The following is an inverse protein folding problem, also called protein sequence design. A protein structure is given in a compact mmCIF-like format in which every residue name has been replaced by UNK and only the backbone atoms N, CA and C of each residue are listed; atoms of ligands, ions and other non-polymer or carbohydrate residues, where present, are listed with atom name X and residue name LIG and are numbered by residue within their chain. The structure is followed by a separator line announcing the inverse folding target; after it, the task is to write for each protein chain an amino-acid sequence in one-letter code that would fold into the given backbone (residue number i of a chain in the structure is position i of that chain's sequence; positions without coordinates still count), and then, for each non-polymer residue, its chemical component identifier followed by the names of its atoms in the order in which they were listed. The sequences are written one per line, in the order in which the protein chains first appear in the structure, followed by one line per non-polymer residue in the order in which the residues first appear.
data_IF_886843625780
#
_entry.id   IF_886843625780
#
_cell.length_a   1.000
_cell.length_b   1.000
_cell.length_c   1.000
_cell.angle_alpha   90.00
_cell.angle_beta   90.00
_cell.angle_gamma   90.00
#
_symmetry.space_group_name_H-M   'P 1'
#
loop_
_entity.id
_entity.type
_entity.pdbx_description
1 polymer ?
#
# COMPACT_ATOMS: atom_id res chain seq x y z
N UNK A 1 -0.90 8.39 -20.45
CA UNK A 1 0.40 8.15 -20.47
C UNK A 1 0.64 7.05 -21.64
N UNK A 2 -0.08 7.11 -22.44
CA UNK A 2 0.14 6.59 -24.21
C UNK A 2 0.96 7.79 -24.60
N UNK A 3 0.88 8.88 -24.58
CA UNK A 3 2.25 9.45 -25.02
C UNK A 3 3.46 9.22 -25.01
N UNK A 4 3.73 8.96 -23.40
CA UNK A 4 5.26 8.66 -23.06
C UNK A 4 5.93 7.87 -23.40
N UNK A 5 5.16 6.52 -24.19
CA UNK A 5 5.82 4.97 -24.63
C UNK A 5 5.91 5.37 -26.25
N UNK A 6 5.18 5.78 -26.91
CA UNK A 6 4.85 6.06 -28.51
C UNK A 6 6.63 6.78 -28.59
N UNK A 7 6.93 7.78 -27.55
CA UNK A 7 8.34 8.85 -27.60
C UNK A 7 9.36 7.73 -27.35
N UNK A 8 9.38 6.66 -26.08
CA UNK A 8 10.58 5.72 -25.60
C UNK A 8 10.61 4.82 -26.93
N UNK A 9 9.67 4.01 -28.14
CA UNK A 9 9.87 3.10 -28.94
C UNK A 9 10.85 3.70 -29.58
N UNK A 10 10.15 5.14 -30.39
CA UNK A 10 11.16 5.96 -31.26
C UNK A 10 12.58 6.03 -31.24
N UNK A 11 12.30 6.59 -29.62
CA UNK A 11 13.96 6.66 -29.36
C UNK A 11 14.47 5.59 -29.44
N UNK A 12 14.26 4.46 -29.13
CA UNK A 12 14.96 2.92 -29.39
C UNK A 12 14.87 2.24 -30.45
N UNK A 13 14.27 2.57 -31.66
CA UNK A 13 13.96 2.36 -32.57
C UNK A 13 15.13 3.58 -33.91
N UNK A 14 15.42 4.45 -32.82
CA UNK A 14 16.94 5.35 -33.50
C UNK A 14 17.98 4.42 -32.80
N UNK A 15 18.35 4.18 -32.10
CA UNK A 15 19.29 3.79 -31.22
C UNK A 15 19.92 2.50 -32.25
N UNK A 16 19.01 1.78 -32.33
CA UNK A 16 19.11 0.66 -33.20
C UNK A 16 19.77 0.50 -34.57
N UNK A 17 19.51 1.60 -34.97
CA UNK A 17 20.16 1.99 -36.88
C UNK A 17 21.72 2.65 -36.80
N UNK A 18 21.75 2.78 -35.48
CA UNK A 18 23.31 3.14 -35.30
C UNK A 18 24.32 2.34 -35.57
N UNK A 19 25.34 2.36 -36.15
CA UNK A 19 26.72 1.39 -35.76
C UNK A 19 27.16 1.08 -34.24
N UNK A 20 27.78 -0.07 -34.15
CA UNK A 20 27.58 -1.09 -33.29
C UNK A 20 28.55 -0.05 -31.84
N UNK A 21 29.24 0.56 -32.07
CA UNK A 21 29.83 1.47 -31.42
C UNK A 21 29.01 2.41 -31.06
N UNK A 22 28.81 3.06 -31.52
CA UNK A 22 27.50 4.59 -31.37
C UNK A 22 26.54 3.69 -30.35
N UNK A 23 25.89 2.57 -30.57
CA UNK A 23 25.11 2.06 -29.65
C UNK A 23 25.44 1.99 -28.71
N UNK A 24 26.57 1.33 -28.54
CA UNK A 24 27.08 1.09 -26.65
C UNK A 24 26.98 2.76 -26.00
N UNK A 25 27.52 3.73 -26.80
CA UNK A 25 27.87 4.94 -26.45
C UNK A 25 26.41 5.46 -25.61
N UNK A 26 25.44 4.92 -26.73
CA UNK A 26 24.43 5.86 -26.62
C UNK A 26 23.33 5.14 -25.96
N UNK A 27 23.32 4.28 -25.70
CA UNK A 27 22.95 2.81 -24.53
C UNK A 27 23.78 3.51 -23.06
N UNK A 28 25.11 3.75 -22.91
CA UNK A 28 25.36 4.29 -21.97
C UNK A 28 24.93 5.77 -21.54
N UNK A 29 24.85 6.80 -22.45
CA UNK A 29 24.35 8.01 -22.30
C UNK A 29 22.49 8.03 -21.91
N UNK A 30 21.82 6.72 -22.33
CA UNK A 30 20.79 6.64 -22.17
C UNK A 30 20.02 5.88 -20.81
N UNK A 31 21.26 5.32 -19.66
CA UNK A 31 21.19 5.20 -18.54
C UNK A 31 20.60 5.76 -17.84
N UNK A 32 19.02 5.45 -17.61
CA UNK A 32 18.42 6.57 -16.52
C UNK A 32 18.89 5.99 -15.27
N UNK A 33 19.61 7.12 -14.70
CA UNK A 33 19.83 6.69 -13.06
C UNK A 33 19.23 7.07 -12.01
N UNK A 34 18.34 6.25 -11.84
CA UNK A 34 17.34 6.55 -10.86
C UNK A 34 17.65 5.86 -9.55
N UNK A 35 17.93 6.86 -8.53
CA UNK A 35 18.54 6.75 -7.36
C UNK A 35 19.04 7.68 -6.13
N UNK A 36 19.17 7.45 -5.15
CA UNK A 36 20.18 8.35 -4.45
C UNK A 36 21.19 9.21 -4.74
N UNK A 37 21.92 8.34 -5.32
CA UNK A 37 23.01 9.28 -5.99
C UNK A 37 23.11 9.17 -7.51
N UNK A 38 23.84 10.39 -7.85
CA UNK A 38 23.75 10.62 -9.29
C UNK A 38 25.11 9.73 -10.09
N UNK A 39 24.61 9.97 -10.95
CA UNK A 39 26.13 9.47 -12.04
C UNK A 39 27.24 9.53 -12.08
N UNK A 40 28.08 8.89 -12.08
CA UNK A 40 29.61 9.37 -11.49
C UNK A 40 30.07 10.34 -12.36
N UNK A 41 30.06 10.00 -13.49
CA UNK A 41 30.38 11.22 -14.59
C UNK A 41 29.67 12.82 -14.25
N UNK A 42 28.28 12.88 -13.48
CA UNK A 42 27.70 14.29 -13.28
C UNK A 42 28.56 14.19 -11.80
N UNK A 43 28.88 13.23 -10.72
CA UNK A 43 29.74 13.51 -9.33
C UNK A 43 31.35 14.25 -9.72
N UNK A 44 32.13 13.77 -11.02
CA UNK A 44 33.29 13.76 -11.30
C UNK A 44 32.81 15.66 -11.50
N UNK A 45 32.05 16.02 -12.06
CA UNK A 45 32.14 17.43 -12.55
C UNK A 45 32.00 18.62 -11.85
N UNK A 46 30.75 17.67 -10.48
CA UNK A 46 30.70 18.68 -9.06
C UNK A 46 32.48 18.97 -8.56
N UNK A 47 32.70 17.80 -8.56
CA UNK A 47 34.21 17.64 -7.73
C UNK A 47 34.92 18.70 -8.55
N UNK A 48 35.18 18.91 -9.70
CA UNK A 48 35.95 19.14 -10.62
C UNK A 48 35.72 21.02 -10.00
N UNK A 49 33.73 21.58 -9.97
CA UNK A 49 33.84 22.48 -9.44
C UNK A 49 33.92 23.17 -7.90
N UNK A 50 33.99 21.92 -7.71
CA UNK A 50 34.37 22.25 -5.79
C UNK A 50 34.86 21.23 -4.68
N UNK A 51 35.83 21.11 -5.12
CA UNK A 51 36.71 19.86 -4.32
C UNK A 51 35.90 19.12 -3.45
N UNK A 52 35.52 18.10 -3.63
CA UNK A 52 34.82 17.28 -1.85
C UNK A 52 33.18 17.30 -2.48
N UNK A 53 32.81 18.35 -3.06
CA UNK A 53 31.21 18.18 -3.49
C UNK A 53 30.83 16.54 -3.88
N UNK A 54 31.34 16.10 -4.58
CA UNK A 54 30.96 14.86 -5.14
C UNK A 54 30.79 13.84 -3.61
N UNK A 55 31.69 13.82 -2.62
CA UNK A 55 31.09 13.26 -1.10
C UNK A 55 30.32 13.87 -0.95
N UNK A 56 30.31 15.32 -0.54
CA UNK A 56 29.36 15.65 -0.01
C UNK A 56 27.81 15.39 -0.37
N UNK A 57 27.33 15.13 -1.67
CA UNK A 57 26.42 15.05 -2.76
C UNK A 57 25.86 13.04 -2.45
N UNK A 58 27.04 12.35 -2.80
CA UNK A 58 26.42 11.03 -1.90
C UNK A 58 26.56 10.71 -0.56
N UNK A 59 27.02 11.38 0.28
CA UNK A 59 26.70 10.96 1.67
C UNK A 59 24.93 11.47 2.14
N UNK A 60 25.19 12.54 1.53
CA UNK A 60 23.25 13.25 1.63
C UNK A 60 22.31 12.54 0.84
N UNK A 61 22.75 11.89 -0.25
CA UNK A 61 21.81 11.06 -0.73
C UNK A 61 22.11 9.16 -0.11
N UNK A 62 22.77 8.77 0.57
CA UNK A 62 22.74 8.43 1.60
C UNK A 62 22.32 8.09 2.82
N UNK A 63 22.06 9.50 3.25
CA UNK A 63 21.61 9.84 4.77
C UNK A 63 19.37 10.03 4.14
N UNK A 64 19.51 10.52 3.44
CA UNK A 64 18.21 10.66 2.80
C UNK A 64 17.68 9.00 2.70
N UNK A 65 18.42 8.06 2.07
CA UNK A 65 18.05 6.70 2.11
C UNK A 65 17.54 5.74 2.83
N UNK A 66 18.54 6.61 4.19
CA UNK A 66 18.54 5.86 5.48
C UNK A 66 17.33 6.37 5.97
N UNK A 67 17.19 7.71 6.39
CA UNK A 67 16.23 8.49 6.66
C UNK A 67 14.54 7.78 5.93
N UNK A 68 14.19 7.54 5.10
CA UNK A 68 13.43 7.17 4.26
C UNK A 68 12.80 5.63 4.88
N UNK A 69 14.26 4.99 4.60
CA UNK A 69 14.29 3.97 5.34
C UNK A 69 13.54 3.44 6.81
N UNK A 70 14.25 4.40 8.06
CA UNK A 70 13.33 4.58 9.04
C UNK A 70 12.04 5.31 9.23
N UNK A 71 11.79 6.30 8.08
CA UNK A 71 10.42 6.41 8.02
C UNK A 71 9.18 4.85 7.50
N UNK A 72 9.71 4.31 6.39
CA UNK A 72 9.17 3.59 6.43
C UNK A 72 8.51 2.08 7.29
N UNK A 73 10.01 1.88 8.24
CA UNK A 73 10.26 0.97 9.38
C UNK A 73 8.90 1.54 9.94
N UNK A 74 8.83 2.53 10.71
CA UNK A 74 8.31 3.73 11.49
C UNK A 74 6.59 3.22 10.75
N UNK A 75 6.33 3.57 10.24
CA UNK A 75 5.01 3.49 9.28
C UNK A 75 4.47 2.31 9.36
N UNK A 76 5.23 1.00 8.87
CA UNK A 76 5.08 -0.18 8.87
C UNK A 76 4.71 -0.57 10.66
N UNK A 77 5.54 -0.17 11.11
CA UNK A 77 5.16 -0.86 12.91
C UNK A 77 3.75 0.20 13.23
N UNK A 78 3.68 1.47 12.50
CA UNK A 78 2.52 2.22 13.43
C UNK A 78 1.39 1.28 12.91
N UNK A 79 1.10 0.90 11.48
CA UNK A 79 0.30 -0.17 10.49
C UNK A 79 -0.12 -1.07 11.42
N UNK A 80 0.89 -1.71 12.21
CA UNK A 80 0.68 -2.99 12.17
C UNK A 80 0.38 -2.79 14.24
N UNK A 81 0.52 -1.77 14.64
CA UNK A 81 -0.08 -1.66 16.30
C UNK A 81 -1.28 -1.53 15.99
N UNK A 82 -1.79 -0.41 14.94
CA UNK A 82 -3.01 0.19 15.08
C UNK A 82 -4.11 -0.97 14.16
N UNK A 83 -3.79 -1.54 13.11
CA UNK A 83 -4.43 -3.17 13.39
C UNK A 83 -4.81 -3.84 13.97
N UNK A 84 -3.71 -4.33 14.87
CA UNK A 84 -4.28 -5.47 16.32
C UNK A 84 -5.20 -4.42 17.11
N UNK A 85 -5.08 -3.31 17.30
CA UNK A 85 -6.02 -2.60 18.26
C UNK A 85 -7.56 -2.65 17.64
N UNK A 86 -7.81 -2.63 16.20
CA UNK A 86 -9.38 -2.39 15.64
C UNK A 86 -9.62 -3.99 15.84
N UNK A 87 -8.76 -5.49 15.44
CA UNK A 87 -9.58 -5.80 15.54
C UNK A 87 -9.45 -6.56 16.71
N UNK A 88 -9.05 -6.66 18.04
CA UNK A 88 -9.38 -6.43 19.66
C UNK A 88 -10.83 -5.64 19.94
N UNK A 89 -11.08 -4.49 19.41
CA UNK A 89 -12.07 -3.88 19.44
C UNK A 89 -13.31 -4.33 18.47
N UNK A 90 -13.26 -5.62 17.55
CA UNK A 90 -14.29 -5.62 17.11
C UNK A 90 -14.46 -7.12 17.14
N UNK A 91 -13.57 -8.21 18.09
CA UNK A 91 -14.16 -9.04 18.54
C UNK A 91 -14.56 -8.89 20.23
N UNK A 92 -14.48 -7.62 20.89
CA UNK A 92 -14.79 -7.90 22.26
C UNK A 92 -16.83 -7.24 21.94
N UNK A 93 -16.91 -6.93 20.81
CA UNK A 93 -18.16 -6.07 20.48
C UNK A 93 -19.10 -7.22 19.87
N UNK A 94 -18.71 -7.89 19.15
CA UNK A 94 -19.10 -9.41 18.31
C UNK A 94 -19.46 -10.31 19.99
N UNK A 95 -18.70 -10.40 20.55
CA UNK A 95 -18.71 -11.12 22.06
C UNK A 95 -19.93 -10.77 22.99
N UNK A 96 -19.95 -9.07 22.83
CA UNK A 96 -21.46 -8.02 23.74
C UNK A 96 -22.40 -9.12 22.78
N UNK A 97 -22.83 -8.76 21.70
CA UNK A 97 -23.59 -9.47 20.56
C UNK A 97 -24.35 -10.49 20.98
N UNK A 98 -23.36 -11.60 20.89
CA UNK A 98 -23.81 -12.95 21.32
C UNK A 98 -23.96 -13.12 22.80
N UNK A 99 -23.49 -12.60 23.63
CA UNK A 99 -24.00 -12.45 24.78
C UNK A 99 -25.42 -12.10 25.03
N UNK A 100 -25.57 -10.71 24.63
CA UNK A 100 -26.58 -10.05 24.77
C UNK A 100 -28.32 -11.08 23.96
N UNK A 101 -27.89 -11.92 22.90
CA UNK A 101 -28.40 -12.10 21.98
C UNK A 101 -28.85 -13.42 22.64
N UNK A 102 -28.01 -14.01 23.47
CA UNK A 102 -27.77 -15.71 24.26
C UNK A 102 -29.17 -15.20 25.23
N UNK A 103 -28.94 -13.88 26.14
CA UNK A 103 -29.53 -13.95 27.43
C UNK A 103 -30.67 -12.98 26.86
N UNK A 104 -31.55 -12.48 25.47
CA UNK A 104 -32.58 -12.75 25.03
C UNK A 104 -33.15 -13.42 24.74
N UNK A 105 -32.69 -14.61 24.35
CA UNK A 105 -33.42 -15.86 24.24
C UNK A 105 -34.00 -16.87 25.82
N UNK A 106 -32.95 -16.39 26.37
CA UNK A 106 -33.30 -16.51 27.92
C UNK A 106 -34.37 -15.99 28.41
N UNK A 107 -34.77 -14.90 28.35
CA UNK A 107 -36.05 -14.10 28.35
C UNK A 107 -36.94 -14.65 27.96
N UNK A 108 -37.16 -15.73 26.92
CA UNK A 108 -38.10 -15.62 25.50
C UNK A 108 -38.67 -15.30 24.90
N UNK A 109 -37.42 -14.47 24.35
CA UNK A 109 -37.61 -13.76 23.28
C UNK A 109 -36.64 -14.39 21.99
N UNK A 110 -36.89 -15.63 21.80
CA UNK A 110 -36.45 -16.61 21.18
C UNK A 110 -35.99 -16.42 19.81
N UNK A 111 -37.01 -15.06 19.19
CA UNK A 111 -36.96 -15.10 17.97
C UNK A 111 -36.23 -14.12 17.25
N UNK A 112 -36.31 -13.00 18.15
CA UNK A 112 -35.14 -11.81 18.37
C UNK A 112 -33.79 -12.05 18.75
N UNK A 113 -33.54 -13.07 19.60
CA UNK A 113 -32.23 -13.10 20.09
C UNK A 113 -31.76 -14.04 18.90
N UNK A 114 -32.31 -15.17 18.55
CA UNK A 114 -31.67 -16.12 17.34
C UNK A 114 -31.29 -15.20 16.01
N UNK A 115 -32.34 -14.05 15.60
CA UNK A 115 -32.06 -13.27 14.04
C UNK A 115 -30.67 -12.53 14.95
N UNK A 116 -30.52 -11.78 16.40
CA UNK A 116 -29.69 -11.06 16.40
C UNK A 116 -28.35 -12.04 16.39
N UNK A 117 -28.04 -12.89 17.42
CA UNK A 117 -27.19 -13.61 17.49
C UNK A 117 -26.46 -14.43 16.09
N UNK A 118 -27.82 -15.06 15.28
CA UNK A 118 -27.40 -16.04 14.28
C UNK A 118 -26.68 -14.59 12.72
N UNK A 119 -27.21 -13.58 12.88
CA UNK A 119 -26.66 -12.91 11.76
C UNK A 119 -25.20 -11.94 12.08
N UNK A 120 -24.64 -11.84 13.40
CA UNK A 120 -23.85 -11.63 14.35
C UNK A 120 -22.29 -12.51 13.88
N UNK A 121 -23.17 -13.87 14.52
CA UNK A 121 -22.26 -15.09 14.14
C UNK A 121 -21.95 -15.41 12.54
N UNK A 122 -22.42 -15.05 11.61
CA UNK A 122 -22.62 -14.65 10.31
C UNK A 122 -21.21 -13.98 9.44
N UNK A 123 -21.32 -12.89 9.85
CA UNK A 123 -21.10 -11.88 9.93
C UNK A 123 -19.48 -11.90 10.49
N UNK A 124 -19.34 -12.41 11.58
CA UNK A 124 -17.62 -12.61 12.04
C UNK A 124 -17.39 -13.51 11.02
N UNK A 125 -17.79 -14.57 10.84
CA UNK A 125 -17.11 -15.82 10.11
C UNK A 125 -16.91 -15.50 8.37
N UNK A 126 -17.85 -14.24 8.09
CA UNK A 126 -17.23 -13.66 6.68
C UNK A 126 -16.45 -13.09 6.78
N UNK A 127 -16.05 -12.04 7.95
CA UNK A 127 -14.50 -11.36 7.73
C UNK A 127 -13.44 -12.36 8.47
N UNK A 128 -13.61 -13.34 8.93
CA UNK A 128 -12.73 -14.53 8.95
C UNK A 128 -12.54 -15.39 7.85
N UNK A 129 -13.32 -15.97 7.03
CA UNK A 129 -13.15 -16.39 5.52
C UNK A 129 -12.73 -16.03 4.77
N UNK A 130 -12.49 -14.02 4.21
CA UNK A 130 -12.04 -13.49 3.38
C UNK A 130 -13.30 -13.16 2.42
N UNK A 131 -13.08 -11.90 2.35
CA UNK A 131 -13.63 -11.31 1.10
C UNK A 131 -14.42 -11.82 -0.42
N UNK A 132 -15.67 -12.34 -0.31
CA UNK A 132 -16.40 -12.46 -1.21
C UNK A 132 -17.74 -12.04 -1.14
N UNK A 133 -18.47 -11.08 -0.75
CA UNK A 133 -19.44 -10.53 -0.42
C UNK A 133 -19.72 -9.51 0.02
N UNK A 134 -18.99 -8.16 -0.45
CA UNK A 134 -19.61 -7.05 0.05
C UNK A 134 -21.02 -7.02 -1.21
N UNK A 135 -21.70 -7.13 -0.49
CA UNK A 135 -23.34 -6.71 -1.10
C UNK A 135 -24.38 -7.57 -0.07
N UNK A 136 -25.38 -6.80 0.26
CA UNK A 136 -26.77 -7.19 1.11
C UNK A 136 -26.63 -7.33 1.64
N UNK A 137 -26.65 -6.46 3.10
CA UNK A 137 -28.41 -6.52 4.08
C UNK A 137 -28.24 -4.98 4.95
N UNK A 138 -28.21 -3.68 4.54
CA UNK A 138 -28.76 -2.70 5.17
C UNK A 138 -30.09 -1.91 4.55
N UNK A 139 -30.34 -2.85 3.53
CA UNK A 139 -31.89 -2.26 3.19
C UNK A 139 -33.32 -3.67 3.25
N UNK A 140 -33.38 -4.03 5.02
CA UNK A 140 -34.66 -3.77 4.94
C UNK A 140 -35.80 -3.73 6.31
N UNK A 141 -34.97 -2.57 6.85
CA UNK A 141 -36.33 -2.10 8.04
C UNK A 141 -36.92 -0.86 7.54
N UNK A 142 -37.77 -0.31 6.79
CA UNK A 142 -37.78 0.74 6.55
C UNK A 142 -39.29 0.90 5.69
N UNK A 143 -39.61 -0.25 5.01
CA UNK A 143 -40.28 -0.61 4.41
C UNK A 143 -41.70 -1.64 4.86
N UNK A 144 -42.28 -0.86 5.73
CA UNK A 144 -43.97 -1.71 6.18
C UNK A 144 -43.90 -1.22 7.60
N UNK A 145 -44.66 0.19 8.13
CA UNK A 145 -45.62 0.56 8.63
C UNK A 145 -45.94 2.05 8.47
N UNK A 146 -47.30 1.82 7.76
CA UNK A 146 -48.26 3.49 8.14
C UNK A 146 -47.56 4.11 6.75
#
# INVERSE_FOLDING_TARGET
MQSSKANVDEVIDSVKKLPREEQEMAISKLEMYSGPIPHPDILKKYDELDPGAAKLIIENGVKESEHRRKLEVQAMNYTARDSRRREWMGFFLGIIIILVGALLIYLGHTITGTVLSGISAVSLVSLFVGNSSEEDKSEKKEDKNS
#
